data_IF_485680122089
#
_entry.id   IF_485680122089
#
_cell.length_a   1.000
_cell.length_b   1.000
_cell.length_c   1.000
_cell.angle_alpha   90.00
_cell.angle_beta   90.00
_cell.angle_gamma   90.00
#
_symmetry.space_group_name_H-M   'P 1'
#
loop_
_entity.id
_entity.type
_entity.pdbx_description
1 polymer ?
#
# COMPACT_ATOMS: atom_id res chain seq x y z
N UNK A 1 -7.80 13.55 15.57
CA UNK A 1 -8.73 12.60 15.16
C UNK A 1 -8.78 12.92 13.36
N UNK A 2 -8.60 12.20 12.97
CA UNK A 2 -8.61 12.01 11.08
C UNK A 2 -10.23 11.81 11.14
N UNK A 3 -11.04 12.39 10.12
CA UNK A 3 -12.29 12.02 9.34
C UNK A 3 -11.83 11.12 8.19
N UNK A 4 -12.29 9.75 8.45
CA UNK A 4 -11.63 9.21 6.83
C UNK A 4 -13.10 8.40 6.70
N UNK A 5 -13.29 8.58 5.15
CA UNK A 5 -14.38 7.34 5.02
C UNK A 5 -14.31 5.67 5.33
N UNK A 6 -15.05 5.45 5.71
CA UNK A 6 -14.81 3.76 6.15
C UNK A 6 -14.75 3.13 4.39
N UNK A 7 -13.33 2.21 4.39
CA UNK A 7 -13.44 1.45 3.07
C UNK A 7 -14.26 0.26 2.83
N UNK A 8 -16.10 0.35 2.37
CA UNK A 8 -16.43 -0.56 2.52
C UNK A 8 -17.54 -1.08 1.39
N UNK A 9 -18.53 -1.48 1.55
CA UNK A 9 -18.92 -1.88 0.01
C UNK A 9 -19.85 -0.59 -0.48
N UNK A 10 -20.35 0.20 0.36
CA UNK A 10 -21.02 1.58 -0.07
C UNK A 10 -19.81 3.29 -0.51
N UNK A 11 -18.84 2.80 0.05
CA UNK A 11 -17.94 3.61 -0.77
C UNK A 11 -17.58 3.27 -2.29
N UNK A 12 -17.02 1.78 -2.53
CA UNK A 12 -16.51 1.09 -3.29
C UNK A 12 -17.26 0.72 -4.18
N UNK A 13 -18.89 0.61 -4.06
CA UNK A 13 -19.90 0.83 -5.26
C UNK A 13 -20.02 -1.02 -5.29
N UNK A 14 -20.14 -1.81 -4.16
CA UNK A 14 -19.81 -3.13 -4.34
C UNK A 14 -21.26 -3.54 -4.72
N UNK A 15 -21.87 -4.47 -5.84
CA UNK A 15 -23.27 -4.86 -6.00
C UNK A 15 -23.03 -5.92 -5.39
N UNK A 16 -24.44 -6.38 -3.86
CA UNK A 16 -24.09 -7.85 -3.25
C UNK A 16 -24.88 -8.60 -4.37
N UNK A 17 -25.07 -8.15 -5.68
CA UNK A 17 -25.16 -9.67 -6.61
C UNK A 17 -24.12 -10.57 -7.42
N UNK A 18 -22.93 -9.54 -6.94
CA UNK A 18 -21.55 -10.44 -7.61
C UNK A 18 -20.93 -10.83 -6.29
N UNK A 19 -20.17 -11.91 -7.01
CA UNK A 19 -18.98 -12.81 -6.40
C UNK A 19 -17.96 -11.60 -6.02
N UNK A 20 -17.71 -11.13 -5.22
CA UNK A 20 -17.36 -9.95 -4.70
C UNK A 20 -16.71 -10.25 -3.55
N UNK A 21 -15.62 -9.92 -2.71
CA UNK A 21 -15.07 -10.13 -1.45
C UNK A 21 -13.83 -9.03 -0.41
N UNK A 22 -14.23 -8.53 0.39
CA UNK A 22 -13.30 -7.11 0.92
C UNK A 22 -12.64 -7.34 2.01
N UNK A 23 -11.22 -7.68 1.89
CA UNK A 23 -11.03 -8.39 3.13
C UNK A 23 -9.48 -6.94 3.39
N UNK A 24 -9.28 -6.53 5.14
CA UNK A 24 -8.43 -5.79 5.81
C UNK A 24 -7.41 -6.70 6.07
N UNK A 25 -6.20 -6.64 5.62
CA UNK A 25 -4.98 -6.61 5.94
C UNK A 25 -4.67 -6.24 6.71
N UNK A 26 -5.03 -5.88 8.42
CA UNK A 26 -4.31 -5.64 9.37
C UNK A 26 -2.84 -5.80 10.19
N UNK A 27 -2.24 -7.37 9.73
CA UNK A 27 -1.31 -7.88 10.55
C UNK A 27 0.09 -8.03 9.73
N UNK A 28 1.34 -7.88 10.10
CA UNK A 28 2.26 -8.26 9.13
C UNK A 28 2.66 -9.74 9.80
N UNK A 29 2.86 -10.99 8.69
CA UNK A 29 3.06 -12.37 8.57
C UNK A 29 4.52 -12.10 9.31
N UNK A 30 4.99 -12.90 10.45
CA UNK A 30 6.61 -13.42 10.26
C UNK A 30 6.81 -14.60 10.39
N UNK A 31 7.86 -15.27 9.59
CA UNK A 31 8.11 -16.46 9.42
C UNK A 31 7.75 -17.78 10.45
N UNK A 32 7.81 -17.51 11.96
CA UNK A 32 7.45 -18.11 12.61
C UNK A 32 5.90 -18.10 12.36
N UNK A 33 5.15 -17.26 12.40
CA UNK A 33 3.41 -16.96 12.23
C UNK A 33 3.15 -17.61 10.75
N UNK A 34 3.66 -17.84 9.87
CA UNK A 34 3.98 -18.75 8.68
C UNK A 34 4.12 -19.94 8.81
N UNK A 35 4.96 -20.48 9.79
CA UNK A 35 4.86 -21.79 9.58
C UNK A 35 3.97 -22.41 10.53
N UNK A 36 3.21 -21.32 11.51
CA UNK A 36 2.35 -22.06 12.41
C UNK A 36 0.23 -22.04 11.59
N UNK A 37 0.28 -20.96 10.45
CA UNK A 37 -0.46 -21.13 9.51
C UNK A 37 -0.12 -22.19 8.67
N UNK A 38 1.08 -22.61 8.09
CA UNK A 38 0.93 -24.09 7.47
C UNK A 38 0.64 -25.38 8.07
N UNK A 39 1.01 -25.12 9.42
CA UNK A 39 0.64 -26.38 9.67
C UNK A 39 -0.78 -26.28 10.55
N UNK A 40 -1.75 -25.45 10.83
CA UNK A 40 -2.79 -25.42 11.67
C UNK A 40 -4.08 -25.25 10.53
N UNK A 41 -4.13 -24.40 9.67
CA UNK A 41 -4.90 -24.00 8.51
C UNK A 41 -5.95 -23.29 8.99
N UNK A 42 -6.14 -23.01 9.92
CA UNK A 42 -6.95 -21.72 10.20
C UNK A 42 -6.68 -20.33 10.88
N UNK A 43 -5.23 -19.68 10.23
CA UNK A 43 -5.01 -18.92 10.74
C UNK A 43 -4.87 -17.80 9.96
N UNK A 44 -5.62 -17.63 8.19
CA UNK A 44 -5.87 -16.27 7.92
C UNK A 44 -6.22 -15.20 8.84
N UNK A 45 -7.72 -15.84 9.32
CA UNK A 45 -8.03 -14.71 10.43
C UNK A 45 -7.40 -13.81 11.58
N UNK A 46 -6.44 -14.32 11.99
CA UNK A 46 -5.57 -13.38 12.72
C UNK A 46 -4.58 -12.54 11.69
N UNK A 47 -4.41 -12.52 10.42
CA UNK A 47 -4.15 -11.34 9.53
C UNK A 47 -4.91 -10.68 8.91
N UNK A 48 -5.89 -11.13 8.44
CA UNK A 48 -7.45 -10.31 7.69
C UNK A 48 -8.24 -10.32 8.11
N UNK A 49 -9.02 -9.84 8.11
CA UNK A 49 -10.75 -9.22 8.80
C UNK A 49 -11.37 -9.03 6.69
N UNK A 50 -12.23 -10.88 6.83
CA UNK A 50 -13.77 -10.34 5.98
C UNK A 50 -14.55 -9.28 6.20
N UNK A 51 -14.47 -7.96 5.75
CA UNK A 51 -15.28 -7.05 5.58
C UNK A 51 -16.76 -7.04 4.74
N UNK A 52 -16.21 -7.76 3.40
CA UNK A 52 -18.07 -8.20 2.92
C UNK A 52 -17.86 -9.23 2.37
N UNK A 53 -18.22 -10.00 2.51
CA UNK A 53 -19.91 -10.25 2.67
C UNK A 53 -19.38 -10.50 4.15
N UNK A 54 -20.73 -10.35 5.04
CA UNK A 54 -20.60 -10.33 6.23
C UNK A 54 -20.03 -11.51 7.08
N UNK A 55 -18.84 -12.36 7.62
CA UNK A 55 -18.38 -13.09 8.26
C UNK A 55 -19.78 -14.85 8.39
N UNK A 56 -20.68 -14.16 8.78
CA UNK A 56 -22.10 -15.11 9.26
C UNK A 56 -23.34 -15.39 7.68
N UNK A 57 -22.41 -14.74 6.82
CA UNK A 57 -23.23 -15.81 5.25
C UNK A 57 -22.77 -16.95 4.83
N UNK A 58 -23.27 -17.47 3.98
CA UNK A 58 -22.91 -18.63 3.35
C UNK A 58 -21.81 -18.49 2.19
N UNK A 59 -21.66 -17.48 2.35
CA UNK A 59 -20.51 -16.60 0.92
C UNK A 59 -19.05 -16.68 1.99
N UNK A 60 -19.26 -16.74 3.11
CA UNK A 60 -17.44 -16.20 3.85
C UNK A 60 -16.62 -17.57 3.58
N UNK A 61 -17.61 -18.88 3.51
CA UNK A 61 -16.35 -20.08 3.37
C UNK A 61 -16.09 -19.73 2.05
N UNK A 62 -16.17 -19.61 0.78
CA UNK A 62 -15.71 -19.08 -0.42
C UNK A 62 -15.05 -18.17 -0.62
N UNK A 63 -15.33 -16.71 0.14
CA UNK A 63 -14.04 -15.82 0.86
C UNK A 63 -12.84 -16.48 0.86
N UNK A 64 -12.51 -17.12 2.29
CA UNK A 64 -11.38 -17.89 2.84
C UNK A 64 -11.09 -18.37 2.29
N UNK A 65 -11.62 -19.26 1.28
CA UNK A 65 -10.92 -20.54 0.07
C UNK A 65 -10.21 -19.32 -0.74
N UNK A 66 -10.50 -18.53 -1.29
CA UNK A 66 -9.68 -17.07 -2.07
C UNK A 66 -8.50 -16.79 -1.02
N UNK A 67 -8.88 -16.20 -0.13
CA UNK A 67 -7.77 -15.94 0.98
C UNK A 67 -6.44 -16.97 0.97
N UNK A 68 -6.99 -18.15 1.22
CA UNK A 68 -5.97 -19.39 1.01
C UNK A 68 -5.28 -18.81 -0.19
N UNK A 69 -5.39 -18.57 -1.11
CA UNK A 69 -4.63 -19.06 -2.68
C UNK A 69 -4.26 -17.64 -2.33
N UNK A 70 -4.42 -16.50 -1.93
CA UNK A 70 -3.94 -15.46 -1.63
C UNK A 70 -2.67 -15.59 -0.94
N UNK A 71 -3.12 -16.17 0.81
CA UNK A 71 -1.71 -16.20 1.24
C UNK A 71 -0.68 -16.98 0.58
N UNK A 72 -1.06 -18.44 -0.24
CA UNK A 72 -0.18 -19.54 -0.84
C UNK A 72 0.10 -18.73 -1.82
N UNK A 73 0.27 -17.75 -2.85
CA UNK A 73 0.65 -16.82 -3.69
C UNK A 73 1.99 -15.81 -3.29
N UNK A 74 1.61 -15.17 -2.00
CA UNK A 74 2.39 -13.95 -1.65
C UNK A 74 3.34 -14.70 -0.74
N UNK A 75 3.47 -15.93 0.00
CA UNK A 75 4.36 -15.87 0.97
C UNK A 75 4.68 -17.79 0.12
N UNK A 76 4.29 -17.94 -0.53
CA UNK A 76 5.15 -19.71 -1.53
C UNK A 76 5.90 -19.49 -1.93
N UNK A 77 6.71 -18.25 -1.94
CA UNK A 77 8.01 -18.14 -2.66
C UNK A 77 7.83 -17.23 -3.95
N UNK A 78 9.05 -17.55 -5.25
CA UNK A 78 8.66 -17.06 -6.44
C UNK A 78 7.77 -17.39 -7.29
N UNK A 79 7.07 -16.34 -7.73
CA UNK A 79 6.18 -16.14 -8.61
C UNK A 79 6.27 -15.82 -10.14
N UNK A 80 5.80 -16.26 -11.25
CA UNK A 80 5.65 -15.79 -12.35
C UNK A 80 4.26 -15.61 -12.67
N UNK A 81 4.87 -14.30 -14.05
CA UNK A 81 3.61 -13.34 -14.11
C UNK A 81 2.63 -13.71 -14.36
N UNK A 82 2.41 -14.63 -15.35
CA UNK A 82 1.03 -15.95 -15.67
C UNK A 82 0.44 -16.05 -14.14
N UNK A 83 0.98 -16.75 -13.13
CA UNK A 83 0.80 -17.13 -12.01
C UNK A 83 0.13 -15.65 -11.36
N UNK A 84 0.59 -14.88 -11.68
CA UNK A 84 0.48 -13.79 -10.77
C UNK A 84 -0.69 -13.04 -10.97
N UNK A 85 -1.02 -12.98 -12.69
CA UNK A 85 -2.22 -12.22 -13.65
C UNK A 85 -3.43 -12.98 -13.17
N UNK A 86 -3.38 -14.17 -12.78
CA UNK A 86 -4.09 -15.30 -12.58
C UNK A 86 -5.36 -14.45 -10.94
N UNK A 87 -4.57 -14.13 -10.16
CA UNK A 87 -4.83 -13.87 -8.79
C UNK A 87 -4.83 -12.49 -8.72
N UNK A 88 -4.37 -11.97 -9.34
CA UNK A 88 -3.91 -10.47 -9.09
C UNK A 88 -4.50 -9.28 -10.44
N UNK A 89 -4.40 -8.46 -9.81
CA UNK A 89 -5.01 -7.44 -10.64
C UNK A 89 -3.31 -6.54 -11.23
N UNK A 90 -2.75 -7.15 -12.03
CA UNK A 90 -1.28 -6.72 -12.27
C UNK A 90 -1.43 -5.16 -12.26
N UNK A 91 -2.24 -4.41 -13.14
CA UNK A 91 -2.12 -3.05 -13.23
C UNK A 91 -2.22 -1.99 -12.05
N UNK A 92 -2.90 -2.35 -11.17
CA UNK A 92 -3.58 -1.92 -9.79
C UNK A 92 -2.14 -2.39 -9.25
N UNK A 93 -1.39 -3.70 -9.03
CA UNK A 93 -0.76 -4.43 -7.99
C UNK A 93 0.60 -3.16 -8.40
N UNK A 94 1.34 -3.11 -10.02
CA UNK A 94 2.14 -2.06 -10.36
C UNK A 94 2.33 -1.05 -9.72
N UNK A 95 1.06 -0.18 -9.66
CA UNK A 95 0.70 1.21 -9.49
C UNK A 95 0.80 1.12 -7.79
N UNK A 96 0.26 0.11 -7.14
CA UNK A 96 0.38 0.10 -5.81
C UNK A 96 2.32 0.35 -4.91
N UNK A 97 2.82 -1.18 -5.95
CA UNK A 97 4.19 -0.73 -5.64
C UNK A 97 4.38 0.50 -5.59
N UNK A 98 4.92 0.77 -7.22
CA UNK A 98 5.45 2.02 -7.79
C UNK A 98 4.80 3.83 -6.18
N UNK A 99 3.56 3.37 -6.10
CA UNK A 99 2.95 4.36 -5.18
C UNK A 99 3.79 4.12 -3.48
N UNK A 100 3.86 2.83 -2.99
CA UNK A 100 4.15 2.70 -1.31
C UNK A 100 5.60 2.91 -1.77
N UNK A 101 6.58 2.93 -2.78
CA UNK A 101 7.94 2.96 -2.53
C UNK A 101 7.88 4.14 -3.16
N UNK A 102 7.00 5.33 -4.04
CA UNK A 102 7.00 6.73 -3.82
C UNK A 102 6.97 7.74 -2.55
N UNK A 103 5.87 7.19 -1.44
CA UNK A 103 5.35 7.68 -0.45
C UNK A 103 6.13 7.03 0.52
N UNK A 104 7.14 6.44 0.11
CA UNK A 104 8.17 5.80 1.23
C UNK A 104 6.94 5.06 2.37
N UNK A 105 6.15 4.27 1.97
CA UNK A 105 5.07 3.30 2.88
C UNK A 105 5.43 2.08 3.41
N UNK A 106 6.47 2.15 4.66
CA UNK A 106 6.79 0.42 4.72
C UNK A 106 6.54 -0.24 5.13
N UNK A 107 5.15 0.54 5.87
CA UNK A 107 4.32 -0.37 6.63
C UNK A 107 3.42 -0.94 6.11
N UNK A 108 2.85 -0.79 4.54
CA UNK A 108 1.83 -1.14 3.86
C UNK A 108 2.44 -2.26 2.96
N UNK A 109 4.12 -2.07 2.79
CA UNK A 109 4.24 -3.52 2.06
C UNK A 109 3.72 -5.09 2.30
N UNK A 110 2.87 -5.49 3.64
CA UNK A 110 2.53 -6.30 4.46
C UNK A 110 1.66 -6.63 5.01
N UNK A 111 0.96 -5.22 5.04
CA UNK A 111 0.08 -4.93 6.11
C UNK A 111 -0.78 -3.57 5.88
N UNK A 112 -1.72 -3.09 6.53
CA UNK A 112 -2.29 -1.60 6.25
C UNK A 112 -3.12 -1.49 4.53
N UNK A 113 -3.50 -2.26 4.02
CA UNK A 113 -4.44 -2.24 2.48
C UNK A 113 -5.74 -3.32 2.60
N UNK A 114 -6.28 -3.07 2.36
CA UNK A 114 -7.59 -3.77 1.65
C UNK A 114 -7.37 -4.44 0.37
N UNK A 115 -7.98 -5.77 0.74
CA UNK A 115 -7.37 -6.69 -0.59
C UNK A 115 -9.20 -7.01 -1.39
N UNK A 116 -9.44 -6.78 -2.49
CA UNK A 116 -10.82 -6.53 -3.06
C UNK A 116 -10.63 -7.96 -4.69
N UNK A 117 -11.52 -8.72 -3.67
CA UNK A 117 -11.57 -9.72 -4.97
C UNK A 117 -12.63 -9.54 -5.90
N UNK A 118 -12.55 -9.43 -6.94
CA UNK A 118 -13.59 -8.83 -7.85
C UNK A 118 -13.76 -9.99 -9.32
N UNK A 119 -14.76 -10.43 -9.81
CA UNK A 119 -14.53 -10.96 -11.48
C UNK A 119 -14.10 -10.16 -12.11
N UNK A 120 -13.20 -10.14 -13.25
CA UNK A 120 -13.00 -9.29 -13.84
C UNK A 120 -14.05 -9.09 -15.36
N UNK A 121 -13.40 -8.49 -16.28
CA UNK A 121 -14.49 -8.75 -17.78
C UNK A 121 -14.19 -10.31 -18.31
N UNK A 122 -13.09 -10.80 -18.41
CA UNK A 122 -12.48 -11.97 -18.88
C UNK A 122 -13.19 -13.18 -18.00
N UNK A 123 -14.09 -12.90 -16.82
CA UNK A 123 -14.42 -13.84 -15.99
C UNK A 123 -13.78 -14.60 -14.93
N UNK A 124 -12.56 -14.26 -14.87
CA UNK A 124 -11.39 -14.83 -13.49
C UNK A 124 -12.08 -13.21 -12.96
N UNK A 125 -12.08 -14.13 -11.29
CA UNK A 125 -11.45 -13.16 -10.13
C UNK A 125 -9.78 -12.93 -10.05
N UNK A 126 -9.81 -11.55 -9.43
CA UNK A 126 -8.55 -10.81 -9.51
C UNK A 126 -8.87 -9.74 -7.75
N UNK A 127 -7.73 -10.06 -7.29
CA UNK A 127 -7.07 -8.69 -6.31
C UNK A 127 -6.64 -7.94 -6.90
N UNK A 128 -7.33 -7.02 -6.32
CA UNK A 128 -7.00 -5.41 -6.16
C UNK A 128 -6.52 -4.94 -4.93
N UNK A 129 -5.55 -4.09 -4.88
CA UNK A 129 -4.92 -3.17 -3.08
C UNK A 129 -5.77 -2.32 -2.92
N UNK A 130 -6.15 -2.03 -2.04
CA UNK A 130 -6.61 -0.41 -1.59
C UNK A 130 -5.72 0.01 -0.76
N UNK A 131 -4.84 1.16 -0.44
CA UNK A 131 -4.14 1.18 0.50
C UNK A 131 -4.64 1.98 1.47
N UNK A 132 -4.09 1.72 2.32
CA UNK A 132 -5.02 1.95 3.86
C UNK A 132 -3.79 2.28 5.20
N UNK A 133 -4.64 3.58 5.90
CA UNK A 133 -3.70 4.02 7.07
C UNK A 133 -1.80 4.20 6.40
N UNK A 134 -1.84 5.39 5.78
CA UNK A 134 -0.61 5.87 4.84
C UNK A 134 0.05 6.98 6.09
N UNK A 135 0.29 6.71 7.36
CA UNK A 135 0.45 7.99 8.24
C UNK A 135 1.69 7.23 8.57
N UNK A 136 2.57 6.41 8.03
CA UNK A 136 3.95 6.05 8.05
C UNK A 136 4.61 6.20 6.26
N UNK A 137 4.77 7.41 6.12
CA UNK A 137 4.83 7.71 4.67
C UNK A 137 6.17 9.05 5.08
N UNK A 138 6.86 9.31 3.41
CA UNK A 138 7.93 10.71 3.49
C UNK A 138 8.76 10.95 4.37
N UNK A 139 9.61 9.68 4.94
CA UNK A 139 10.33 9.41 5.84
C UNK A 139 9.85 9.80 7.73
N UNK A 140 8.26 9.62 7.48
CA UNK A 140 8.09 9.59 8.92
C UNK A 140 8.03 8.29 9.31
N UNK A 141 8.18 7.94 10.80
CA UNK A 141 8.30 6.49 11.23
C UNK A 141 7.65 6.44 12.46
N UNK A 142 7.67 5.44 13.23
CA UNK A 142 6.81 5.13 14.35
C UNK A 142 8.84 5.45 15.32
N UNK A 143 8.29 6.10 16.62
CA UNK A 143 8.59 6.27 17.70
C UNK A 143 8.14 5.36 18.61
N UNK A 144 9.38 4.61 19.40
CA UNK A 144 8.94 4.12 20.47
C UNK A 144 9.29 4.94 21.81
N UNK A 145 9.53 6.34 21.63
CA UNK A 145 9.00 7.61 22.65
C UNK A 145 7.96 7.72 22.72
N UNK A 146 7.08 7.62 23.78
CA UNK A 146 5.79 8.36 23.96
C UNK A 146 5.79 9.26 24.43
N UNK A 147 6.56 10.05 24.09
CA UNK A 147 6.29 11.49 24.26
C UNK A 147 6.03 12.48 22.39
N UNK A 148 6.87 11.25 21.25
CA UNK A 148 6.41 11.55 20.22
C UNK A 148 6.20 10.42 19.17
N UNK A 149 4.79 9.90 18.59
CA UNK A 149 4.23 8.49 17.95
C UNK A 149 5.24 8.44 16.56
N UNK A 150 5.72 9.67 16.18
CA UNK A 150 6.34 9.50 14.69
C UNK A 150 7.75 10.31 15.15
N UNK A 151 8.75 9.98 14.24
CA UNK A 151 9.81 10.89 14.22
C UNK A 151 10.10 10.90 12.18
N UNK A 152 10.86 12.47 12.00
CA UNK A 152 11.11 12.20 10.51
C UNK A 152 12.49 12.13 10.66
N UNK A 153 12.55 11.24 9.56
CA UNK A 153 14.46 10.14 8.75
C UNK A 153 14.43 10.69 7.61
N UNK A 154 15.25 11.95 7.64
CA UNK A 154 15.61 12.39 6.37
C UNK A 154 15.84 11.68 5.70
N UNK A 155 16.82 10.84 6.02
CA UNK A 155 18.11 9.60 5.40
C UNK A 155 17.33 8.34 4.68
N UNK A 156 15.92 8.24 4.78
CA UNK A 156 15.23 7.15 4.07
C UNK A 156 14.69 7.76 3.03
N UNK A 157 14.83 8.84 2.29
CA UNK A 157 14.62 9.32 1.52
C UNK A 157 15.06 7.93 -0.33
N UNK A 158 16.32 7.21 0.48
CA UNK A 158 16.85 6.36 -0.64
C UNK A 158 16.01 4.64 0.02
N UNK A 159 15.61 4.34 0.82
CA UNK A 159 15.05 3.01 1.43
C UNK A 159 14.29 2.53 0.39
N UNK A 160 14.36 1.42 -0.07
CA UNK A 160 13.91 0.62 -1.09
C UNK A 160 12.47 -0.02 -0.39
N UNK A 161 11.01 0.44 -1.21
CA UNK A 161 9.78 -0.08 -0.39
C UNK A 161 9.04 -0.83 -1.44
N UNK A 162 9.35 -2.26 -1.49
CA UNK A 162 8.25 -3.00 -2.51
C UNK A 162 7.42 -3.93 -2.19
N UNK A 163 6.44 -4.00 -2.19
CA UNK A 163 5.45 -5.05 -1.90
C UNK A 163 6.01 -6.61 -1.91
N UNK A 164 5.55 -7.20 -0.96
CA UNK A 164 5.77 -8.30 -0.75
C UNK A 164 5.64 -9.49 -1.93
N UNK A 165 4.58 -9.67 -2.56
CA UNK A 165 3.93 -9.71 -4.31
C UNK A 165 4.83 -9.71 -5.07
N UNK A 166 4.91 -7.98 -4.95
CA UNK A 166 5.76 -7.67 -6.70
C UNK A 166 7.30 -8.37 -6.09
N UNK A 167 7.86 -8.49 -5.06
CA UNK A 167 9.21 -8.96 -4.77
C UNK A 167 9.30 -10.14 -5.24
N UNK A 168 8.50 -10.71 -4.86
CA UNK A 168 8.65 -12.28 -5.70
C UNK A 168 8.10 -12.48 -6.40
N UNK A 169 7.50 -11.58 -7.39
CA UNK A 169 7.59 -11.40 -8.65
C UNK A 169 8.52 -10.86 -9.58
N UNK A 170 9.46 -10.04 -8.66
CA UNK A 170 10.86 -9.61 -9.44
C UNK A 170 11.86 -10.75 -9.42
N UNK A 171 11.26 -11.52 -8.25
CA UNK A 171 12.50 -12.29 -8.06
C UNK A 171 12.62 -13.82 -9.06
N UNK A 172 10.96 -14.08 -9.63
CA UNK A 172 10.59 -14.97 -10.36
C UNK A 172 11.05 -14.81 -11.76
N UNK A 173 10.35 -13.52 -12.35
CA UNK A 173 10.58 -13.03 -13.64
C UNK A 173 10.89 -11.83 -13.60
N UNK A 174 12.73 -11.25 -13.58
CA UNK A 174 13.00 -10.04 -13.39
C UNK A 174 13.31 -9.46 -14.49
N UNK A 175 13.21 -9.96 -16.12
CA UNK A 175 13.24 -9.55 -16.99
C UNK A 175 12.29 -9.11 -17.94
N UNK A 176 10.75 -9.52 -16.98
CA UNK A 176 9.25 -9.26 -17.82
C UNK A 176 8.91 -8.26 -16.83
N UNK A 177 9.33 -7.91 -15.59
CA UNK A 177 8.64 -7.45 -14.25
C UNK A 177 9.50 -6.00 -14.35
N UNK A 178 10.55 -6.14 -14.45
CA UNK A 178 11.33 -4.67 -14.08
C UNK A 178 11.39 -4.07 -15.17
N UNK A 179 10.80 -4.32 -16.49
CA UNK A 179 10.76 -3.06 -17.57
C UNK A 179 8.78 -2.49 -17.39
N UNK A 180 8.27 -3.34 -17.09
CA UNK A 180 6.85 -3.24 -16.60
C UNK A 180 6.77 -1.76 -15.41
N UNK A 181 7.79 -2.17 -14.22
CA UNK A 181 7.43 -1.17 -13.37
C UNK A 181 8.55 0.06 -13.80
N UNK A 182 9.55 0.39 -14.14
CA UNK A 182 10.37 1.31 -15.21
C UNK A 182 9.40 2.03 -16.11
N UNK A 183 8.98 1.56 -16.80
CA UNK A 183 7.75 2.09 -18.13
C UNK A 183 6.66 2.96 -17.02
N UNK A 184 5.55 2.21 -16.12
CA UNK A 184 4.91 2.52 -15.52
C UNK A 184 5.49 3.70 -14.68
N UNK A 185 6.70 3.54 -14.00
CA UNK A 185 7.05 4.88 -13.21
C UNK A 185 6.95 6.13 -14.11
N UNK A 186 7.73 6.27 -15.22
CA UNK A 186 8.00 7.56 -16.32
C UNK A 186 6.40 8.05 -16.25
N UNK A 187 5.57 7.07 -16.86
CA UNK A 187 4.42 7.22 -17.11
C UNK A 187 3.65 8.43 -15.87
N UNK A 188 3.48 7.59 -14.41
CA UNK A 188 3.38 7.88 -13.15
C UNK A 188 4.12 9.52 -12.86
N UNK A 189 4.97 9.43 -12.81
CA UNK A 189 6.03 10.38 -13.02
C UNK A 189 5.95 11.72 -13.74
N UNK A 190 5.36 11.48 -14.63
CA UNK A 190 5.23 12.75 -15.50
C UNK A 190 3.62 13.38 -15.21
N UNK A 191 3.09 13.05 -14.77
CA UNK A 191 1.73 13.29 -13.69
C UNK A 191 1.59 13.65 -12.21
N UNK A 192 0.86 12.00 -11.85
CA UNK A 192 0.15 12.06 -10.72
C UNK A 192 1.51 12.27 -9.49
N UNK A 193 2.64 11.22 -9.65
CA UNK A 193 3.57 11.40 -9.10
C UNK A 193 5.08 12.55 -9.36
N UNK A 194 4.73 13.32 -9.77
CA UNK A 194 5.30 14.69 -10.02
C UNK A 194 6.13 15.20 -8.69
N UNK A 195 6.70 16.07 -8.67
CA UNK A 195 6.81 16.83 -7.35
C UNK A 195 6.10 17.95 -7.31
N UNK A 196 5.54 18.61 -8.42
CA UNK A 196 4.18 19.50 -8.45
C UNK A 196 3.62 18.73 -7.88
N UNK A 197 2.79 17.69 -8.15
CA UNK A 197 1.45 17.22 -8.13
C UNK A 197 1.74 16.72 -6.51
N UNK A 198 2.51 16.41 -6.37
CA UNK A 198 2.66 15.71 -4.28
C UNK A 198 2.66 16.80 -3.89
N UNK A 199 3.64 17.69 -4.18
CA UNK A 199 3.93 18.87 -3.50
C UNK A 199 2.67 20.14 -2.76
N UNK A 200 1.81 19.70 -4.08
CA UNK A 200 0.67 20.72 -4.08
C UNK A 200 -0.08 19.88 -3.14
N UNK A 201 -0.25 18.40 -3.78
CA UNK A 201 -1.67 18.16 -2.49
C UNK A 201 -1.41 18.20 -1.14
N UNK A 202 0.22 17.99 -0.82
CA UNK A 202 0.25 18.54 1.02
C UNK A 202 0.05 20.37 1.12
N UNK A 203 0.75 21.25 0.29
CA UNK A 203 0.22 22.42 0.38
C UNK A 203 -1.04 22.49 0.57
N UNK A 204 -2.14 22.02 -0.65
CA UNK A 204 -3.82 22.13 -0.13
C UNK A 204 -4.29 21.92 0.86
N UNK A 205 -3.92 20.87 1.73
CA UNK A 205 -4.04 20.27 2.84
C UNK A 205 -3.54 21.06 3.68
N UNK A 206 -2.27 21.60 4.04
CA UNK A 206 -2.01 22.83 4.83
C UNK A 206 -2.83 24.17 5.18
N UNK A 207 -3.07 24.26 3.74
CA UNK A 207 -3.36 26.13 3.76
C UNK A 207 -5.28 25.25 4.47
N UNK A 208 -6.00 24.22 3.57
CA UNK A 208 -7.11 24.27 4.05
C UNK A 208 -7.05 23.94 5.90
N UNK A 209 -6.16 23.07 6.32
CA UNK A 209 -6.05 23.08 8.40
C UNK A 209 -5.66 24.61 8.44
N UNK A 210 -4.93 25.33 8.21
CA UNK A 210 -4.83 26.58 8.03
C UNK A 210 -5.64 27.85 8.28
N UNK A 211 -6.36 27.47 7.46
CA UNK A 211 -7.54 28.66 6.93
C UNK A 211 -8.86 28.39 7.81
N UNK A 212 -9.16 27.07 7.98
CA UNK A 212 -9.94 26.56 8.81
C UNK A 212 -10.09 26.83 9.81
N UNK A 213 -8.77 26.96 10.78
CA UNK A 213 -8.53 27.30 12.11
C UNK A 213 -8.23 25.85 12.64
N UNK A 214 -8.33 24.67 11.82
CA UNK A 214 -7.92 23.35 12.20
C UNK A 214 -6.67 22.86 13.12
N UNK A 215 -5.37 23.61 12.44
CA UNK A 215 -4.26 23.64 13.10
C UNK A 215 -4.29 24.15 14.32
N UNK A 216 -4.77 25.55 14.23
CA UNK A 216 -4.76 26.32 15.57
C UNK A 216 -5.66 25.29 17.14
N UNK A 217 -6.78 24.99 16.42
CA UNK A 217 -7.19 24.45 17.75
C UNK A 217 -6.40 22.97 17.53
N UNK A 218 -5.89 22.20 17.35
CA UNK A 218 -4.78 20.98 17.55
C UNK A 218 -4.28 21.54 18.49
N UNK A 219 -3.04 22.63 18.17
CA UNK A 219 -1.99 22.76 19.08
C UNK A 219 -3.16 23.67 20.14
N UNK A 220 -3.84 24.27 20.13
CA UNK A 220 -4.52 24.78 21.72
C UNK A 220 -4.69 23.29 22.35
N UNK A 221 -5.41 22.24 21.69
CA UNK A 221 -5.32 20.73 22.49
C UNK A 221 -4.51 20.29 23.11
N UNK A 222 -3.28 20.20 21.63
CA UNK A 222 -2.12 19.60 22.50
C UNK A 222 -1.12 20.21 22.34
N UNK A 223 -1.07 21.03 23.11
CA UNK A 223 0.39 21.58 22.87
C UNK A 223 1.85 21.48 22.44
N UNK A 224 2.04 19.99 23.32
CA UNK A 224 3.22 18.97 22.61
C UNK A 224 2.95 18.25 21.49
N UNK A 225 2.05 18.80 20.56
CA UNK A 225 2.29 18.17 19.71
C UNK A 225 3.23 18.66 18.70
N UNK A 226 4.12 17.97 18.17
CA UNK A 226 5.44 17.64 17.28
C UNK A 226 4.50 18.61 15.41
N UNK A 227 3.30 19.13 15.18
CA UNK A 227 2.65 19.22 13.68
C UNK A 227 3.49 20.65 13.48
N UNK A 228 3.99 20.81 12.68
CA UNK A 228 4.61 22.07 12.07
C UNK A 228 4.03 22.21 10.75
N UNK A 229 3.24 23.48 10.41
CA UNK A 229 2.79 23.99 9.22
C UNK A 229 4.06 24.33 8.22
N UNK A 230 5.69 24.33 8.62
CA UNK A 230 6.45 24.32 7.97
C UNK A 230 6.60 22.77 6.95
N UNK A 231 6.65 23.14 5.24
CA UNK A 231 7.06 22.26 4.65
C UNK A 231 8.27 21.66 4.05
N UNK A 232 8.76 22.41 4.57
CA UNK A 232 10.62 22.88 3.84
C UNK A 232 11.22 21.18 4.23
N UNK A 233 11.25 20.53 5.10
CA UNK A 233 12.20 19.14 5.16
C UNK A 233 10.99 18.02 4.56
N UNK A 234 10.03 18.40 4.58
CA UNK A 234 9.18 17.39 3.57
C UNK A 234 9.13 17.22 2.14
N UNK A 235 9.12 18.93 1.99
CA UNK A 235 9.41 18.92 0.34
C UNK A 235 11.11 18.75 -0.37
N UNK A 236 11.97 18.98 0.22
CA UNK A 236 13.07 18.35 0.45
C UNK A 236 13.09 17.00 0.53
N UNK A 237 12.44 15.99 1.48
CA UNK A 237 12.59 14.59 1.51
C UNK A 237 11.76 14.31 -0.16
N UNK A 238 11.26 14.47 -0.72
CA UNK A 238 10.71 14.64 -2.01
C UNK A 238 11.48 14.69 -2.75
N UNK A 239 11.90 15.44 -2.76
CA UNK A 239 12.63 15.96 -3.95
C UNK A 239 13.86 15.33 -3.64
N UNK A 240 14.47 15.09 -2.90
CA UNK A 240 15.51 13.89 -2.88
C UNK A 240 15.44 12.61 -3.45
N UNK A 241 13.77 11.74 -2.48
CA UNK A 241 13.07 10.56 -2.79
C UNK A 241 13.03 10.36 -4.54
N UNK A 242 12.71 11.64 -5.27
CA UNK A 242 11.91 11.39 -6.83
C UNK A 242 13.12 11.50 -7.37
N UNK A 243 14.32 12.18 -7.05
CA UNK A 243 15.47 11.91 -7.84
C UNK A 243 16.02 10.68 -7.60
N UNK A 244 16.18 9.85 -6.39
CA UNK A 244 16.40 8.86 -6.16
C UNK A 244 15.77 7.44 -6.96
N UNK A 245 14.69 7.78 -6.98
CA UNK A 245 13.94 6.31 -7.42
C UNK A 245 13.92 6.75 -8.81
N UNK A 246 13.88 7.97 -9.52
CA UNK A 246 14.30 8.30 -10.73
C UNK A 246 16.02 7.04 -11.51
N UNK A 247 16.56 7.39 -10.38
CA UNK A 247 18.19 6.78 -11.27
C UNK A 247 17.59 5.16 -10.33
N UNK A 248 17.19 4.63 -9.85
CA UNK A 248 16.86 3.50 -9.40
C UNK A 248 15.88 2.85 -10.78
N UNK A 249 15.21 3.57 -10.99
CA UNK A 249 14.34 2.93 -12.42
C UNK A 249 14.50 2.80 -13.71
N UNK A 250 15.64 3.88 -13.76
CA UNK A 250 16.55 3.89 -14.96
C UNK A 250 17.42 2.73 -15.06
N UNK A 251 17.98 2.82 -14.14
CA UNK A 251 19.12 1.40 -13.53
C UNK A 251 18.68 0.21 -13.92
N UNK A 252 17.36 -0.18 -13.40
CA UNK A 252 16.36 -1.08 -13.71
C UNK A 252 15.80 -1.51 -14.72
N UNK A 253 15.48 -0.55 -15.77
CA UNK A 253 14.86 -0.87 -17.28
C UNK A 253 16.77 -1.05 -18.06
N UNK A 254 17.70 -0.59 -17.95
CA UNK A 254 18.97 -0.26 -18.21
C UNK A 254 19.35 -2.24 -18.29
N UNK A 255 18.95 -3.00 -16.68
CA UNK A 255 19.48 -4.38 -16.68
C UNK A 255 18.61 -5.41 -17.37
N UNK A 256 17.76 -4.53 -18.65
CA UNK A 256 17.05 -5.73 -19.06
C UNK A 256 16.78 -5.67 -20.73
N UNK A 257 17.68 -4.90 -20.67
CA UNK A 257 17.90 -4.21 -22.30
C UNK A 257 18.89 -5.44 -22.93
#
# INVERSE_FOLDING_TARGET
>A
YGLMDPVDETLLGIDSSSNTYLFKVFRRITDDLLESYREDGDFISLFMELTYPSDDTAAAGEAWEIADDYMDAVYGGTMTLDAYDRLFNLSNAVDCALFFNCCDLSDNICKNYFLLSQTEPDGASRFSKIPWDLDYGFGNYFSRDVTTHTVFHPELYSAAVVPLDIAALLEGEPSAVAPLLAARWLELRADVLSEESIVGAFTSCRDALLSSGAYRRELERWPESPASDDLSELVAFIHARLICLDDDYDTLAEGFE
#
